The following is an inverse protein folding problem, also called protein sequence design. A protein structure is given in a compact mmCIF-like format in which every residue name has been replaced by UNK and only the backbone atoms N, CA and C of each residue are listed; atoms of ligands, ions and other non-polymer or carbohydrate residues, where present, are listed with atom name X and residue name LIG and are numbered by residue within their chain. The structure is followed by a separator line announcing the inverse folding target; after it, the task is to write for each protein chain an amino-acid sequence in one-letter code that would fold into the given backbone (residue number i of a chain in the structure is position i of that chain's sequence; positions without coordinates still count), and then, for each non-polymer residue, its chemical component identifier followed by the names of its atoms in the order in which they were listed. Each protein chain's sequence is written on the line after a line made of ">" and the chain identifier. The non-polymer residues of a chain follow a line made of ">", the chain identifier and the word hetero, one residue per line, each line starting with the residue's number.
data_IF_207279763023
#
_entry.id   IF_207279763023
#
_cell.length_a   1.000
_cell.length_b   1.000
_cell.length_c   1.000
_cell.angle_alpha   90.00
_cell.angle_beta   90.00
_cell.angle_gamma   90.00
#
_symmetry.space_group_name_H-M   'P 1'
#
loop_
_entity.id
_entity.type
_entity.pdbx_description
1 polymer ?
#
# COMPACT_ATOMS: atom_id res chain seq x y z
N UNK A 1 10.85 0.75 2.99
CA UNK A 1 9.46 0.49 1.88
C UNK A 1 10.08 0.85 0.45
N UNK A 2 10.02 0.61 -0.28
CA UNK A 2 10.27 0.30 -1.87
C UNK A 2 9.37 0.63 -2.84
N UNK A 3 8.69 1.53 -2.95
CA UNK A 3 7.02 1.72 -4.40
C UNK A 3 7.39 1.27 -5.81
N UNK A 4 7.83 0.09 -5.82
CA UNK A 4 7.84 -0.75 -7.31
C UNK A 4 6.78 -0.68 -8.14
N UNK A 5 5.29 -0.88 -7.55
CA UNK A 5 4.10 -0.22 -7.83
C UNK A 5 3.52 -1.66 -9.17
N UNK A 6 4.83 -1.53 -10.54
CA UNK A 6 5.24 -3.18 -11.57
C UNK A 6 6.48 -2.62 -11.97
N UNK A 7 6.75 -3.63 -13.06
CA UNK A 7 8.36 -3.30 -13.49
C UNK A 7 7.39 -3.29 -15.49
N UNK A 8 6.13 -3.48 -15.55
CA UNK A 8 5.81 -3.06 -16.94
C UNK A 8 5.71 -1.88 -17.32
N UNK A 9 6.34 -0.96 -18.37
CA UNK A 9 6.27 0.20 -18.67
C UNK A 9 4.91 0.59 -19.03
N UNK A 10 3.98 -0.28 -19.52
CA UNK A 10 2.74 1.02 -19.66
C UNK A 10 1.38 0.56 -18.33
N UNK A 11 2.07 -0.51 -17.65
CA UNK A 11 1.06 -0.15 -15.99
C UNK A 11 1.91 1.00 -15.51
N UNK A 12 3.24 0.94 -15.24
CA UNK A 12 3.46 2.47 -14.56
C UNK A 12 3.70 3.60 -15.27
N UNK A 13 3.19 3.36 -16.45
CA UNK A 13 2.53 4.62 -17.31
C UNK A 13 1.22 5.24 -16.99
N UNK A 14 0.65 4.24 -17.02
CA UNK A 14 -0.99 3.79 -16.06
C UNK A 14 -0.72 4.21 -15.07
N UNK A 15 -0.15 4.15 -14.17
CA UNK A 15 0.14 4.81 -12.66
C UNK A 15 0.34 5.79 -12.51
N UNK A 16 0.99 6.88 -13.69
CA UNK A 16 2.30 8.01 -13.69
C UNK A 16 3.06 8.13 -13.03
N UNK A 17 3.67 6.79 -13.06
CA UNK A 17 5.06 6.44 -12.54
C UNK A 17 5.98 6.86 -13.40
N UNK A 18 6.87 7.56 -13.13
CA UNK A 18 8.55 7.91 -13.57
C UNK A 18 9.63 7.16 -13.89
N UNK A 19 9.53 6.47 -12.66
CA UNK A 19 10.52 5.10 -12.97
C UNK A 19 9.91 3.92 -13.81
N UNK A 20 11.32 3.37 -14.04
CA UNK A 20 11.13 1.83 -14.66
C UNK A 20 12.01 0.60 -13.84
N UNK A 21 11.90 -0.50 -14.66
CA UNK A 21 12.60 -1.68 -14.48
C UNK A 21 14.25 -1.10 -13.53
N UNK A 22 14.87 -0.57 -14.73
CA UNK A 22 16.19 -0.47 -14.29
C UNK A 22 16.05 0.63 -13.27
N UNK A 23 15.64 2.04 -12.42
CA UNK A 23 15.81 2.50 -11.41
C UNK A 23 15.16 1.23 -10.39
N UNK A 24 14.58 0.85 -10.25
CA UNK A 24 13.87 -0.15 -9.18
C UNK A 24 14.86 -1.26 -8.90
N UNK A 25 15.58 -1.97 -10.02
CA UNK A 25 16.93 -3.02 -9.62
C UNK A 25 18.01 -1.87 -8.95
N UNK A 26 18.62 -0.86 -9.65
CA UNK A 26 19.10 0.57 -9.55
C UNK A 26 19.32 0.65 -7.77
N UNK A 27 17.91 0.76 -7.79
CA UNK A 27 17.79 1.13 -6.29
C UNK A 27 17.82 0.11 -5.29
N UNK A 28 17.28 -0.44 -5.31
CA UNK A 28 17.69 -2.06 -4.78
C UNK A 28 18.69 -2.14 -4.15
N UNK A 29 19.70 -2.57 -5.30
CA UNK A 29 21.27 -2.50 -5.03
C UNK A 29 21.90 -1.66 -4.34
N UNK A 30 21.85 -0.16 -4.46
CA UNK A 30 22.04 0.79 -3.87
C UNK A 30 21.50 0.56 -2.01
N UNK A 31 20.45 0.24 -1.77
CA UNK A 31 20.03 -0.27 -0.73
C UNK A 31 20.85 -1.22 0.25
N UNK A 32 21.17 -2.34 -0.76
CA UNK A 32 21.93 -3.46 -0.42
C UNK A 32 23.16 -2.63 0.24
N UNK A 33 23.93 -1.92 -0.72
CA UNK A 33 25.16 -1.54 -0.75
C UNK A 33 25.63 -0.40 0.91
N UNK A 34 24.55 -0.23 0.86
CA UNK A 34 24.38 0.81 2.70
C UNK A 34 23.88 0.27 3.43
N UNK A 35 23.69 -0.92 3.25
CA UNK A 35 23.55 -1.93 4.79
C UNK A 35 22.66 -2.16 4.87
N UNK A 36 21.55 -1.72 3.81
CA UNK A 36 19.92 -2.12 4.44
C UNK A 36 19.60 -3.74 4.03
N UNK A 37 19.37 -4.81 5.30
CA UNK A 37 19.04 -6.05 5.15
C UNK A 37 17.79 -6.36 5.35
N UNK A 38 16.69 -5.66 5.56
CA UNK A 38 15.41 -5.33 5.84
C UNK A 38 15.03 -4.32 4.86
N UNK A 39 14.39 -5.22 3.42
CA UNK A 39 13.42 -4.03 2.59
C UNK A 39 12.18 -4.53 2.21
N UNK A 40 11.31 -3.75 2.34
CA UNK A 40 10.31 -4.20 1.68
C UNK A 40 10.10 -3.64 0.29
N UNK A 41 9.39 -4.65 -0.57
CA UNK A 41 9.27 -3.92 -2.18
C UNK A 41 7.60 -3.91 -2.14
N UNK A 42 7.19 -2.69 -2.34
CA UNK A 42 5.65 -2.43 -2.78
C UNK A 42 4.89 -2.94 -4.26
N UNK A 43 3.97 -3.62 -4.20
CA UNK A 43 3.51 -3.63 -5.36
C UNK A 43 1.59 -3.39 -6.00
N UNK A 44 1.41 -3.41 -7.07
CA UNK A 44 0.41 -3.06 -6.99
C UNK A 44 -0.32 -3.67 -8.36
N UNK A 45 -1.86 -4.73 -7.83
CA UNK A 45 -2.15 -5.51 -8.50
C UNK A 45 -3.49 -4.88 -8.91
N UNK A 46 -4.21 -5.64 -9.75
CA UNK A 46 -5.64 -5.00 -10.37
C UNK A 46 -5.97 -4.27 -11.07
N UNK A 47 -4.69 -3.43 -11.70
CA UNK A 47 -4.65 -2.60 -12.57
C UNK A 47 -5.46 -3.08 -14.25
N UNK A 48 -5.58 -1.99 -14.66
CA UNK A 48 -6.18 -1.91 -15.50
C UNK A 48 -5.33 -2.22 -16.83
N UNK A 49 -5.87 -3.82 -18.05
CA UNK A 49 -5.02 -4.09 -18.98
C UNK A 49 -4.38 -5.20 -18.45
N UNK A 50 -3.81 -5.31 -17.29
CA UNK A 50 -3.20 -5.93 -15.99
C UNK A 50 -3.23 -7.45 -16.08
N UNK A 51 -2.58 -8.41 -17.13
CA UNK A 51 -2.92 -9.85 -17.26
C UNK A 51 -2.44 -10.48 -15.82
N UNK A 52 -2.82 -12.05 -15.44
CA UNK A 52 -1.89 -13.08 -14.65
C UNK A 52 -0.71 -13.02 -15.41
N UNK A 53 -0.26 -13.20 -16.46
CA UNK A 53 1.03 -13.48 -17.67
C UNK A 53 1.90 -11.92 -16.58
N UNK A 54 1.46 -11.32 -16.71
CA UNK A 54 2.51 -9.28 -16.62
C UNK A 54 2.81 -9.52 -14.80
N UNK A 55 1.34 -9.98 -14.22
CA UNK A 55 1.86 -10.02 -13.08
C UNK A 55 2.79 -11.21 -12.40
N UNK A 56 3.07 -12.35 -12.86
CA UNK A 56 3.51 -13.45 -12.75
C UNK A 56 5.02 -12.74 -12.64
N UNK A 57 5.34 -12.09 -14.18
CA UNK A 57 6.64 -11.98 -14.21
C UNK A 57 6.98 -10.90 -12.86
N UNK A 58 5.96 -9.99 -12.36
CA UNK A 58 6.51 -8.42 -11.79
C UNK A 58 6.97 -9.48 -10.27
N UNK A 59 6.53 -10.31 -9.70
CA UNK A 59 6.67 -11.46 -8.72
C UNK A 59 7.83 -11.91 -8.71
N UNK A 60 7.68 -12.85 -9.84
CA UNK A 60 8.87 -13.29 -10.16
C UNK A 60 10.23 -12.88 -9.82
N UNK A 61 10.23 -11.45 -10.71
CA UNK A 61 11.07 -10.73 -10.82
C UNK A 61 11.87 -9.80 -9.76
N UNK A 62 10.83 -9.35 -8.79
CA UNK A 62 11.23 -9.36 -7.51
C UNK A 62 11.75 -10.04 -6.66
N UNK A 63 10.64 -11.29 -6.61
CA UNK A 63 11.57 -12.49 -5.45
C UNK A 63 12.73 -12.94 -5.91
N UNK A 64 13.14 -12.32 -7.46
CA UNK A 64 14.85 -12.86 -7.50
C UNK A 64 15.83 -11.61 -6.75
N UNK A 65 15.45 -10.75 -6.20
CA UNK A 65 16.34 -9.25 -5.59
C UNK A 65 16.20 -10.14 -4.26
N UNK A 66 15.69 -11.08 -3.75
CA UNK A 66 15.50 -11.45 -2.51
C UNK A 66 15.14 -10.54 -1.40
N UNK A 67 13.94 -9.88 -1.49
CA UNK A 67 13.62 -8.69 -0.33
C UNK A 67 12.80 -9.66 1.05
N UNK A 68 13.14 -8.94 1.99
CA UNK A 68 12.14 -9.48 3.22
C UNK A 68 10.99 -9.56 3.46
N UNK A 69 10.86 -8.11 2.93
CA UNK A 69 8.81 -7.94 2.96
C UNK A 69 8.64 -7.61 1.33
N UNK A 70 7.35 -7.94 1.25
CA UNK A 70 6.61 -7.64 -0.16
C UNK A 70 4.85 -7.15 0.24
N UNK A 71 4.63 -6.20 0.07
CA UNK A 71 3.17 -5.34 0.04
C UNK A 71 2.69 -5.58 -1.61
N UNK A 72 1.40 -6.29 -1.45
CA UNK A 72 0.86 -6.67 -2.72
C UNK A 72 -0.67 -5.85 -2.54
N UNK A 73 -0.72 -4.49 -3.28
CA UNK A 73 -1.95 -3.66 -3.30
C UNK A 73 -3.06 -4.25 -4.10
N UNK A 74 -4.58 -4.71 -3.91
CA UNK A 74 -5.05 -3.93 -4.86
C UNK A 74 -5.32 -2.34 -5.05
N UNK A 75 -5.12 -2.57 -6.58
CA UNK A 75 -5.71 -0.79 -7.12
C UNK A 75 -6.95 -0.26 -6.38
N UNK A 76 -7.17 0.61 -6.01
CA UNK A 76 -8.60 0.83 -5.54
C UNK A 76 -9.06 2.54 -6.23
N UNK A 77 -10.06 2.84 -6.44
CA UNK A 77 -10.19 3.67 -6.94
C UNK A 77 -11.12 4.22 -6.08
N UNK A 78 -10.37 5.85 -5.59
CA UNK A 78 -11.14 6.38 -4.52
C UNK A 78 -11.63 7.60 -4.97
N UNK A 79 -12.52 8.30 -4.70
CA UNK A 79 -13.20 8.86 -4.63
C UNK A 79 -12.87 10.86 -4.95
N UNK A 80 -12.76 11.30 -5.90
CA UNK A 80 -11.72 13.15 -5.97
C UNK A 80 -10.74 12.54 -6.42
N UNK A 81 -10.34 11.35 -6.99
CA UNK A 81 -9.21 11.02 -8.15
C UNK A 81 -9.19 10.93 -9.66
N UNK A 82 -8.61 11.45 -10.29
CA UNK A 82 -8.48 11.01 -11.92
C UNK A 82 -9.54 9.78 -12.40
N UNK A 83 -8.94 9.32 -12.05
CA UNK A 83 -8.76 7.81 -11.87
C UNK A 83 -10.32 7.49 -11.88
N UNK A 84 -11.16 7.93 -10.77
CA UNK A 84 -12.31 7.81 -10.31
C UNK A 84 -13.35 8.17 -11.21
N UNK A 85 -12.93 9.78 -11.57
CA UNK A 85 -13.76 10.10 -13.19
C UNK A 85 -13.88 9.66 -13.88
N UNK A 86 -12.35 8.96 -14.34
CA UNK A 86 -12.27 7.76 -15.87
C UNK A 86 -13.21 6.68 -15.70
N UNK A 87 -13.39 6.34 -14.62
CA UNK A 87 -14.32 4.95 -14.70
C UNK A 87 -15.46 5.34 -14.64
N UNK A 88 -15.87 6.35 -13.78
CA UNK A 88 -17.70 6.61 -13.49
C UNK A 88 -17.97 7.13 -14.83
N UNK A 89 -17.35 7.91 -15.91
CA UNK A 89 -17.25 8.08 -17.24
C UNK A 89 -16.90 7.18 -18.05
N UNK A 90 -16.67 5.69 -18.27
CA UNK A 90 -16.99 5.03 -18.80
C UNK A 90 -15.77 4.75 -19.63
N UNK A 91 -14.74 5.80 -19.33
CA UNK A 91 -13.63 5.89 -19.90
C UNK A 91 -12.14 4.66 -19.89
N UNK A 92 -12.53 4.24 -18.69
CA UNK A 92 -11.63 3.37 -18.04
C UNK A 92 -12.41 1.95 -17.59
N UNK A 93 -12.47 0.90 -17.89
CA UNK A 93 -13.06 -0.37 -17.16
C UNK A 93 -11.88 -1.01 -16.58
N UNK A 94 -12.19 -0.98 -15.20
CA UNK A 94 -11.75 -2.12 -13.77
C UNK A 94 -11.71 -3.29 -14.28
N UNK A 95 -10.85 -3.96 -13.56
CA UNK A 95 -10.49 -5.74 -14.06
C UNK A 95 -12.04 -5.96 -13.25
N UNK A 96 -12.19 -7.77 -13.54
CA UNK A 96 -13.43 -7.88 -12.85
C UNK A 96 -12.96 -8.58 -11.31
N UNK A 97 -13.49 -8.66 -10.89
CA UNK A 97 -13.41 -9.44 -9.28
C UNK A 97 -12.87 -10.54 -9.42
N UNK A 98 -13.62 -11.81 -10.36
CA UNK A 98 -13.14 -12.88 -10.24
C UNK A 98 -11.38 -12.77 -11.11
N UNK A 99 -11.21 -11.79 -11.35
CA UNK A 99 -9.31 -11.50 -12.28
C UNK A 99 -8.73 -11.08 -10.71
N UNK A 100 -9.73 -10.30 -10.41
CA UNK A 100 -8.47 -9.68 -8.89
C UNK A 100 -8.35 -10.84 -8.37
N UNK A 101 -9.49 -11.95 -7.57
CA UNK A 101 -9.39 -12.98 -7.08
C UNK A 101 -8.15 -13.68 -7.30
N UNK A 102 -8.10 -14.11 -9.05
CA UNK A 102 -7.42 -15.05 -8.98
C UNK A 102 -5.57 -14.83 -9.15
N UNK A 103 -5.96 -13.29 -9.36
CA UNK A 103 -4.39 -12.40 -8.85
C UNK A 103 -3.87 -12.93 -7.85
N UNK A 104 -4.57 -12.56 -6.65
CA UNK A 104 -3.74 -12.65 -5.19
C UNK A 104 -4.21 -14.30 -4.66
N UNK A 105 -5.05 -15.07 -5.40
CA UNK A 105 -4.73 -16.27 -5.24
C UNK A 105 -3.56 -16.74 -5.44
N UNK A 106 -2.89 -16.38 -6.54
CA UNK A 106 -1.62 -16.80 -7.23
C UNK A 106 -0.59 -15.91 -6.76
N UNK A 107 -0.76 -14.81 -5.85
CA UNK A 107 0.15 -13.93 -5.10
C UNK A 107 1.05 -15.02 -3.73
N UNK A 108 -0.49 -15.32 -3.06
CA UNK A 108 -0.50 -16.22 -1.75
C UNK A 108 0.02 -17.52 -2.10
N UNK A 109 -0.14 -18.16 -3.07
CA UNK A 109 0.55 -19.50 -3.46
C UNK A 109 2.00 -18.98 -3.21
N UNK A 110 2.43 -18.14 -4.54
CA UNK A 110 3.76 -17.87 -4.41
C UNK A 110 4.65 -17.66 -3.65
N UNK A 111 4.22 -16.71 -2.73
CA UNK A 111 4.45 -15.86 -1.84
C UNK A 111 5.04 -17.71 -0.41
N UNK A 112 4.18 -18.06 -0.42
CA UNK A 112 3.84 -19.14 0.23
C UNK A 112 5.52 -20.62 0.03
N UNK A 113 5.13 -20.23 -1.36
CA UNK A 113 5.78 -21.39 -2.19
C UNK A 113 7.73 -20.89 -2.13
N UNK A 114 7.55 -19.59 -1.86
CA UNK A 114 9.00 -19.00 -1.86
C UNK A 114 9.36 -18.85 -0.04
N UNK A 115 8.64 -18.80 0.73
CA UNK A 115 8.61 -19.21 2.30
C UNK A 115 8.39 -17.71 3.05
N UNK A 116 7.55 -16.88 2.25
CA UNK A 116 7.15 -15.82 3.18
C UNK A 116 5.61 -16.04 3.51
N UNK A 117 5.56 -15.65 4.75
CA UNK A 117 4.31 -15.50 5.76
C UNK A 117 3.46 -14.67 5.02
N UNK A 118 2.34 -14.66 5.04
CA UNK A 118 1.25 -13.80 5.10
C UNK A 118 0.68 -13.11 6.62
N UNK A 119 0.74 -12.01 6.58
CA UNK A 119 0.49 -11.86 8.15
C UNK A 119 -0.39 -10.68 8.05
N UNK A 120 -0.89 -10.29 6.88
CA UNK A 120 -1.94 -9.76 6.85
C UNK A 120 -2.91 -9.71 5.80
N UNK A 121 -3.87 -9.01 4.70
CA UNK A 121 -4.24 -9.26 3.73
C UNK A 121 -3.59 -8.44 2.60
N UNK A 122 -2.55 -7.93 3.02
CA UNK A 122 -1.61 -7.11 1.85
C UNK A 122 -0.17 -7.22 1.87
N UNK A 123 -0.05 -7.89 2.65
CA UNK A 123 1.40 -8.16 3.41
C UNK A 123 1.97 -9.23 3.35
N UNK A 124 3.06 -9.49 2.81
CA UNK A 124 4.10 -10.96 3.38
C UNK A 124 5.20 -10.27 3.58
N UNK A 125 5.84 -12.02 4.74
CA UNK A 125 7.05 -11.25 5.20
C UNK A 125 7.90 -12.41 5.03
N UNK A 126 9.19 -12.63 5.20
CA UNK A 126 10.22 -13.78 5.97
C UNK A 126 9.83 -14.27 7.07
N UNK A 127 9.67 -14.65 7.87
CA UNK A 127 9.16 -15.22 9.40
C UNK A 127 10.15 -14.00 10.38
N UNK A 128 9.45 -13.63 11.07
CA UNK A 128 9.65 -12.73 12.26
C UNK A 128 10.45 -11.56 11.50
N UNK A 129 9.74 -11.04 10.41
CA UNK A 129 10.36 -9.99 9.56
C UNK A 129 8.57 -8.92 9.07
N UNK A 130 7.73 -9.02 9.82
CA UNK A 130 6.59 -8.20 9.99
C UNK A 130 6.78 -7.15 10.30
N UNK A 131 6.21 -6.23 9.41
CA UNK A 131 5.90 -4.72 9.83
C UNK A 131 5.38 -4.38 11.21
N UNK A 132 5.79 -4.10 12.18
CA UNK A 132 5.24 -3.58 13.78
C UNK A 132 4.81 -2.87 13.61
N UNK A 133 4.75 -1.73 12.30
CA UNK A 133 3.67 -0.48 12.45
C UNK A 133 2.34 -0.88 12.04
N UNK A 134 2.41 -1.88 11.03
CA UNK A 134 1.09 -2.68 10.70
C UNK A 134 0.27 -3.12 11.76
N UNK A 135 0.85 -4.03 12.30
CA UNK A 135 1.00 -5.01 13.17
C UNK A 135 0.02 -4.49 14.60
N UNK A 136 0.67 -2.98 15.01
CA UNK A 136 -0.57 -2.29 15.69
C UNK A 136 -1.47 -1.66 14.88
N UNK A 137 -2.07 -1.80 14.03
CA UNK A 137 -3.16 -1.53 13.38
C UNK A 137 -4.48 -2.82 13.73
N UNK A 138 -3.75 -3.79 13.58
CA UNK A 138 -4.51 -4.70 13.12
C UNK A 138 -4.81 -5.16 14.97
N UNK A 139 -3.64 -4.90 15.87
CA UNK A 139 -3.77 -4.98 17.45
C UNK A 139 -4.41 -4.13 17.89
N UNK A 140 -5.36 -3.25 16.75
CA UNK A 140 -6.06 -1.81 17.54
C UNK A 140 -5.40 -1.13 18.62
N UNK A 141 -4.24 -1.40 18.40
CA UNK A 141 -3.25 -0.42 19.42
C UNK A 141 -3.54 1.06 19.04
N UNK A 142 -3.55 1.91 20.25
CA UNK A 142 -3.63 3.33 20.63
C UNK A 142 -2.20 3.99 19.15
N UNK A 143 -2.72 5.02 18.26
CA UNK A 143 -1.73 5.85 17.80
C UNK A 143 -2.17 7.11 17.94
N UNK A 144 -1.30 7.51 17.22
CA UNK A 144 -1.19 9.39 17.17
C UNK A 144 -1.26 9.58 15.59
N UNK A 145 -1.93 11.07 15.60
CA UNK A 145 -1.67 11.42 14.32
C UNK A 145 -0.80 12.57 13.85
N UNK A 146 0.23 12.32 13.10
CA UNK A 146 0.79 14.04 12.73
C UNK A 146 0.82 13.73 11.64
N UNK A 147 0.55 15.20 11.14
CA UNK A 147 0.55 15.90 9.86
C UNK A 147 -0.75 16.19 8.91
N UNK A 148 -1.27 16.53 7.83
CA UNK A 148 -2.57 16.91 7.69
C UNK A 148 -3.14 15.08 7.02
N UNK A 149 -4.76 15.14 7.09
CA UNK A 149 -5.10 13.96 6.70
C UNK A 149 -4.52 12.74 7.49
N UNK A 150 -3.90 12.57 8.50
CA UNK A 150 -3.59 11.79 8.98
C UNK A 150 -4.22 11.42 10.17
N UNK A 151 -4.41 9.83 10.47
CA UNK A 151 -5.26 9.50 11.04
C UNK A 151 -4.97 8.69 12.59
N UNK A 152 -5.86 9.01 13.70
CA UNK A 152 -5.07 8.46 14.73
C UNK A 152 -5.84 7.68 15.45
N UNK A 153 -6.05 7.23 16.53
CA UNK A 153 -6.52 6.52 17.79
C UNK A 153 -6.57 6.33 18.93
N UNK A 154 -7.43 6.75 20.01
CA UNK A 154 -6.76 6.70 21.60
C UNK A 154 -7.49 6.18 22.41
N UNK A 155 -7.45 5.19 21.60
CA UNK A 155 -7.96 3.42 22.49
C UNK A 155 -9.81 3.52 22.54
N UNK A 156 -10.15 4.83 21.94
CA UNK A 156 -11.47 4.92 22.41
C UNK A 156 -12.39 5.23 21.01
N UNK A 157 -11.73 6.83 20.24
CA UNK A 157 -11.80 7.00 19.46
C UNK A 157 -11.37 7.70 17.75
N UNK A 158 -11.74 6.88 17.14
CA UNK A 158 -10.87 7.23 15.41
C UNK A 158 -10.94 8.96 15.06
N UNK A 159 -9.92 9.38 15.04
CA UNK A 159 -9.89 10.31 14.21
C UNK A 159 -9.09 11.07 13.52
N UNK A 160 -9.30 12.15 12.57
CA UNK A 160 -8.62 12.42 11.16
C UNK A 160 -8.17 13.96 11.34
N UNK A 161 -7.00 14.34 10.86
CA UNK A 161 -6.68 16.09 10.81
C UNK A 161 -6.87 16.36 9.63
N UNK A 162 -7.41 17.53 9.25
CA UNK A 162 -7.70 18.57 8.21
C UNK A 162 -6.79 18.34 7.56
N UNK A 163 -7.44 17.37 6.29
CA UNK A 163 -6.80 17.16 5.10
C UNK A 163 -6.16 18.59 4.35
N UNK A 164 -6.22 19.88 4.06
CA UNK A 164 -6.09 20.94 3.67
C UNK A 164 -4.61 21.75 5.04
N UNK A 165 -3.49 21.70 3.78
CA UNK A 165 -2.48 22.23 4.30
C UNK A 165 -1.91 23.27 5.30
N UNK A 166 -2.84 24.30 4.37
CA UNK A 166 -2.77 25.63 4.90
C UNK A 166 -3.94 25.38 6.15
N UNK A 167 -5.00 25.28 6.38
CA UNK A 167 -5.69 25.15 7.44
C UNK A 167 -5.49 24.49 8.41
N UNK A 168 -4.17 23.11 8.01
CA UNK A 168 -3.60 22.49 9.15
C UNK A 168 -2.32 23.38 9.97
N UNK A 169 -1.50 24.21 9.21
CA UNK A 169 -0.75 24.94 9.48
C UNK A 169 -1.30 25.95 10.63
N UNK A 170 -2.26 26.62 10.27
CA UNK A 170 -2.60 27.68 10.69
C UNK A 170 -3.05 27.13 12.38
N UNK A 171 -4.40 25.81 12.05
CA UNK A 171 -4.37 25.62 13.50
C UNK A 171 -3.03 25.14 14.40
N UNK A 172 -2.14 24.86 14.05
CA UNK A 172 -0.73 24.19 14.75
C UNK A 172 -0.32 25.48 15.27
N UNK A 173 -0.11 26.75 13.95
CA UNK A 173 0.48 27.67 14.77
C UNK A 173 -0.43 28.57 15.93
N UNK A 174 -1.68 28.51 16.00
CA UNK A 174 -2.66 29.00 16.64
C UNK A 174 -2.39 27.94 18.20
N UNK A 175 -1.60 27.09 18.11
CA UNK A 175 -2.02 26.00 18.91
C UNK A 175 -3.05 24.70 19.50
N UNK A 176 -4.03 24.74 18.45
CA UNK A 176 -5.05 24.28 18.58
C UNK A 176 -5.11 22.78 17.62
N UNK A 177 -5.58 22.09 18.35
CA UNK A 177 -5.46 20.40 17.41
C UNK A 177 -5.95 20.77 16.20
N UNK A 178 -5.23 19.44 14.87
CA UNK A 178 -6.08 20.57 13.77
C UNK A 178 -7.14 19.33 13.19
N UNK A 179 -8.18 18.19 14.69
CA UNK A 179 -8.67 17.38 13.83
C UNK A 179 -9.81 17.83 13.44
N UNK A 180 -10.26 17.16 12.80
CA UNK A 180 -11.37 17.31 11.55
C UNK A 180 -12.92 16.74 11.90
N UNK A 181 -12.16 15.13 11.91
CA UNK A 181 -13.73 14.37 12.15
C UNK A 181 -13.00 13.35 13.67
N UNK A 182 -13.88 13.43 14.29
CA UNK A 182 -14.20 12.04 15.67
C UNK A 182 -15.05 11.14 15.63
N UNK A 183 -14.77 9.85 15.31
CA UNK A 183 -16.08 8.44 14.97
C UNK A 183 -15.41 7.77 16.74
N UNK A 184 -16.44 7.74 17.98
CA UNK A 184 -16.38 7.07 19.45
C UNK A 184 -16.67 5.44 18.75
N UNK A 185 -15.65 4.68 19.12
CA UNK A 185 -16.04 3.53 18.73
C UNK A 185 -17.30 2.78 20.00
N UNK A 186 -18.22 1.77 19.50
CA UNK A 186 -18.64 1.56 20.41
C UNK A 186 -18.44 -0.25 20.63
N UNK A 187 -18.58 -1.00 21.45
CA UNK A 187 -17.62 -2.36 21.74
C UNK A 187 -18.48 -3.27 20.61
N UNK A 188 -19.69 -2.71 19.85
CA UNK A 188 -19.83 -3.73 18.72
C UNK A 188 -18.82 -3.78 17.43
N UNK A 189 -18.06 -2.46 17.90
CA UNK A 189 -16.83 -2.24 16.38
C UNK A 189 -16.28 -2.64 16.53
N UNK A 190 -15.51 -3.28 17.78
CA UNK A 190 -14.10 -4.10 18.38
C UNK A 190 -14.49 -5.62 17.61
N UNK A 191 -15.12 -5.95 16.85
CA UNK A 191 -15.51 -7.47 16.34
C UNK A 191 -15.53 -7.12 15.08
#
# INVERSE_FOLDING_TARGET
>A
SMGVQSLDKNLLKFLTRIHGKEEVLKTFEALRKVGYDNINCDLIFNIPNQTLKIWRNDLKQILQLEPEHISCYSLTVEEGTQLYNYVNNGKIAMPSNDNSGELYLYTQKLMNDCGFEQYEISNWSKPKLECRHNLHYWEIDPCLAFGPSAHGFDGKTRFSNISNLDKYIKKIKLGKIPQLQKEKLSDKNYS
#
